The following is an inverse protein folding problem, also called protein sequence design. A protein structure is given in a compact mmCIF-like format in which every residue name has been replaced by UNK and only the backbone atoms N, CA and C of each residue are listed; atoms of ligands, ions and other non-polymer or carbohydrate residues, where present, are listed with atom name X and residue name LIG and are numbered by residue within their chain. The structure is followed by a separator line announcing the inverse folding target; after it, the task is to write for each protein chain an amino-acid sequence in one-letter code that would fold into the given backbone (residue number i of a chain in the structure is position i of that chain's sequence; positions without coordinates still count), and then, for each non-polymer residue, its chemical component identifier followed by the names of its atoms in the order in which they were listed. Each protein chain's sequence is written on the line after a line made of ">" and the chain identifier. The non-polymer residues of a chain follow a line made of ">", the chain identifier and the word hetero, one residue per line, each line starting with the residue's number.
data_IF_130847457129
#
_entry.id   IF_130847457129
#
_cell.length_a   1.000
_cell.length_b   1.000
_cell.length_c   1.000
_cell.angle_alpha   90.00
_cell.angle_beta   90.00
_cell.angle_gamma   90.00
#
_symmetry.space_group_name_H-M   'P 1'
#
loop_
_entity.id
_entity.type
_entity.pdbx_description
1 polymer ?
#
# COMPACT_ATOMS: atom_id res chain seq x y z
N UNK A 1 24.82 -7.74 -3.61
CA UNK A 1 24.95 -8.30 -2.41
C UNK A 1 23.75 -9.09 -2.79
N UNK A 2 23.30 -10.09 -2.28
CA UNK A 2 21.48 -10.77 -2.30
C UNK A 2 21.26 -10.90 -0.55
N UNK A 3 20.44 -10.39 -0.58
CA UNK A 3 19.66 -10.58 1.10
C UNK A 3 18.62 -11.58 0.87
N UNK A 4 18.15 -12.39 1.61
CA UNK A 4 16.79 -13.34 2.05
C UNK A 4 16.38 -13.22 2.93
N UNK A 5 14.24 -13.28 2.69
CA UNK A 5 14.00 -13.06 4.24
C UNK A 5 12.73 -14.15 3.80
N UNK A 6 12.17 -14.65 4.94
CA UNK A 6 11.42 -15.97 4.75
C UNK A 6 9.78 -15.56 5.89
N UNK A 7 8.91 -15.82 5.22
CA UNK A 7 7.71 -15.96 5.97
C UNK A 7 7.31 -17.20 7.35
N UNK A 8 7.83 -18.36 6.68
CA UNK A 8 8.13 -19.86 7.58
C UNK A 8 9.39 -19.94 7.42
N UNK A 9 11.12 -20.02 7.74
CA UNK A 9 11.69 -20.86 7.89
C UNK A 9 11.90 -21.90 9.54
N UNK A 10 10.90 -22.87 8.71
CA UNK A 10 10.51 -24.05 9.50
C UNK A 10 11.65 -25.48 8.74
N UNK A 11 12.59 -25.54 8.96
CA UNK A 11 13.41 -26.79 8.89
C UNK A 11 13.45 -27.89 9.76
N UNK A 12 11.87 -28.68 9.86
CA UNK A 12 11.16 -29.47 10.61
C UNK A 12 12.55 -30.87 10.27
N UNK A 13 13.64 -31.07 11.22
CA UNK A 13 13.94 -32.68 12.10
C UNK A 13 13.73 -33.10 13.09
N UNK A 14 12.20 -32.56 13.17
CA UNK A 14 11.46 -34.07 14.27
C UNK A 14 10.10 -33.99 14.14
N UNK A 15 9.80 -35.43 14.44
CA UNK A 15 8.50 -36.29 14.46
C UNK A 15 8.09 -35.75 15.73
N UNK A 16 6.21 -35.64 15.59
CA UNK A 16 5.59 -34.74 17.01
C UNK A 16 4.84 -33.98 16.05
N UNK A 17 2.97 -34.40 15.48
CA UNK A 17 2.40 -33.55 15.50
C UNK A 17 2.33 -32.34 15.77
N UNK A 18 1.92 -31.31 14.70
CA UNK A 18 1.26 -30.27 14.75
C UNK A 18 1.31 -30.13 13.15
N UNK A 19 0.25 -30.09 12.43
CA UNK A 19 0.01 -29.53 11.17
C UNK A 19 0.11 -28.42 10.53
N UNK A 20 1.70 -27.89 10.40
CA UNK A 20 2.16 -26.29 9.95
C UNK A 20 1.46 -26.33 8.94
N UNK A 21 1.28 -25.26 8.42
CA UNK A 21 0.97 -24.64 6.81
C UNK A 21 2.40 -25.57 5.89
N UNK A 22 1.73 -26.45 5.07
CA UNK A 22 2.92 -27.30 4.33
C UNK A 22 3.33 -26.14 3.23
N UNK A 23 3.26 -25.05 2.71
CA UNK A 23 4.06 -23.98 1.92
C UNK A 23 4.42 -22.87 2.89
N UNK A 24 6.06 -22.84 2.35
CA UNK A 24 6.89 -21.53 2.60
C UNK A 24 7.24 -20.36 1.71
N UNK A 25 7.04 -19.37 1.87
CA UNK A 25 6.93 -18.51 0.99
C UNK A 25 8.04 -17.65 1.61
N UNK A 26 9.23 -16.94 0.35
CA UNK A 26 10.53 -16.60 0.47
C UNK A 26 10.57 -15.87 -0.47
N UNK A 27 11.59 -14.58 0.03
CA UNK A 27 11.77 -13.44 -0.91
C UNK A 27 13.19 -13.17 -0.46
N UNK A 28 13.76 -13.43 -2.12
CA UNK A 28 15.45 -13.05 -2.15
C UNK A 28 15.29 -11.52 -3.24
N UNK A 29 16.37 -10.47 -2.81
CA UNK A 29 16.79 -9.49 -3.17
C UNK A 29 18.43 -9.82 -3.41
N UNK A 30 18.87 -8.73 -4.87
CA UNK A 30 19.33 -8.61 -4.88
C UNK A 30 19.87 -7.02 -5.35
N UNK A 31 20.98 -6.31 -5.25
CA UNK A 31 21.76 -4.91 -5.56
C UNK A 31 22.14 -4.83 -5.99
N UNK A 32 22.63 -3.41 -6.79
CA UNK A 32 23.44 -3.15 -7.63
C UNK A 32 24.41 -2.60 -6.89
N UNK A 33 25.61 -2.19 -7.48
CA UNK A 33 26.66 -1.36 -6.79
C UNK A 33 26.34 -0.65 -6.05
N UNK A 34 25.69 0.50 -6.09
CA UNK A 34 24.91 1.62 -5.27
C UNK A 34 23.67 1.06 -4.59
N UNK A 35 23.47 -0.02 -3.97
CA UNK A 35 22.32 -0.45 -3.19
C UNK A 35 20.93 -0.21 -3.58
N UNK A 36 20.90 0.19 -4.73
CA UNK A 36 19.73 0.78 -5.07
C UNK A 36 19.44 -1.48 -5.51
N UNK A 37 17.95 -1.64 -5.53
CA UNK A 37 17.07 -3.01 -6.08
C UNK A 37 17.35 -3.08 -6.99
N UNK A 38 18.22 -4.32 -7.63
CA UNK A 38 17.97 -4.95 -8.97
C UNK A 38 16.94 -6.27 -9.83
N UNK A 39 17.29 -6.48 -8.03
CA UNK A 39 15.91 -7.39 -8.66
C UNK A 39 15.13 -8.19 -7.14
N UNK A 40 13.80 -8.57 -7.70
CA UNK A 40 13.19 -8.95 -6.45
C UNK A 40 12.62 -10.64 -7.05
N UNK A 41 12.66 -11.81 -6.26
CA UNK A 41 12.24 -12.90 -6.59
C UNK A 41 11.31 -13.41 -5.09
N UNK A 42 10.02 -13.86 -5.44
CA UNK A 42 9.40 -13.93 -4.55
C UNK A 42 8.89 -15.62 -5.09
N UNK A 43 9.60 -16.43 -3.92
CA UNK A 43 9.24 -17.90 -4.06
C UNK A 43 8.03 -17.94 -3.27
N UNK A 44 7.28 -19.15 -3.88
CA UNK A 44 5.79 -19.99 -3.85
C UNK A 44 5.28 -21.14 -3.28
N UNK A 45 5.33 -21.39 -2.39
CA UNK A 45 5.09 -23.16 -2.58
C UNK A 45 5.99 -24.17 -2.17
N UNK A 46 6.89 -23.75 -1.44
CA UNK A 46 8.23 -24.46 -0.88
C UNK A 46 9.31 -24.27 -2.38
N UNK A 47 9.23 -22.95 -2.86
CA UNK A 47 9.92 -22.91 -4.73
C UNK A 47 9.38 -23.67 -5.46
N UNK A 48 8.15 -24.00 -5.43
CA UNK A 48 7.64 -24.57 -6.47
C UNK A 48 7.09 -23.75 -7.78
N UNK A 49 6.88 -22.34 -7.25
CA UNK A 49 6.26 -21.12 -7.87
C UNK A 49 7.29 -19.96 -7.45
N UNK A 50 7.53 -19.16 -8.74
CA UNK A 50 8.71 -18.09 -8.17
C UNK A 50 7.76 -16.94 -9.60
N UNK A 51 8.06 -15.79 -8.87
CA UNK A 51 7.58 -14.14 -9.58
C UNK A 51 9.00 -13.49 -9.49
N UNK A 52 9.55 -12.55 -10.72
CA UNK A 52 10.56 -12.04 -10.51
C UNK A 52 10.18 -10.88 -11.18
N UNK A 53 10.69 -9.64 -10.39
CA UNK A 53 10.42 -7.80 -10.60
C UNK A 53 12.49 -7.90 -11.34
N UNK A 54 12.37 -7.09 -12.03
CA UNK A 54 13.18 -6.30 -12.34
C UNK A 54 13.47 -4.98 -12.78
N UNK A 55 14.28 -4.26 -11.81
CA UNK A 55 14.14 -2.38 -11.75
C UNK A 55 15.77 -1.93 -12.25
N UNK A 56 15.54 -0.86 -13.10
CA UNK A 56 16.45 0.15 -13.96
C UNK A 56 16.40 1.34 -13.20
N UNK A 57 17.42 2.10 -13.46
CA UNK A 57 17.35 3.57 -12.70
C UNK A 57 18.23 4.49 -13.98
N UNK A 58 18.01 5.53 -13.51
CA UNK A 58 18.93 6.27 -14.37
C UNK A 58 20.13 6.85 -13.24
N UNK A 59 21.07 7.86 -14.03
CA UNK A 59 22.45 8.33 -13.28
C UNK A 59 22.06 8.85 -11.68
N UNK A 60 20.81 9.42 -11.37
CA UNK A 60 20.30 10.19 -9.96
C UNK A 60 19.85 8.99 -9.37
N UNK A 61 19.98 7.66 -9.88
CA UNK A 61 19.54 6.50 -8.98
C UNK A 61 17.58 6.50 -8.83
N UNK A 62 16.82 7.07 -9.71
CA UNK A 62 15.66 7.78 -10.18
C UNK A 62 15.12 5.94 -10.90
N UNK A 63 13.74 5.73 -10.45
CA UNK A 63 13.51 4.10 -10.94
C UNK A 63 13.29 4.95 -12.36
N UNK A 64 13.49 3.70 -13.38
CA UNK A 64 13.01 4.16 -14.75
C UNK A 64 12.47 2.90 -15.61
N UNK A 65 12.46 1.76 -15.04
CA UNK A 65 11.59 0.73 -15.44
C UNK A 65 11.28 0.05 -14.29
N UNK A 66 10.19 -0.99 -14.31
CA UNK A 66 10.22 -2.11 -13.55
C UNK A 66 9.07 -3.19 -14.18
N UNK A 67 9.89 -4.25 -14.51
CA UNK A 67 9.63 -5.42 -15.14
C UNK A 67 9.16 -6.68 -14.38
N UNK A 68 7.94 -7.21 -15.24
CA UNK A 68 7.63 -8.86 -14.14
C UNK A 68 7.93 -9.39 -14.72
N UNK A 69 8.48 -11.11 -14.56
CA UNK A 69 8.75 -11.98 -15.25
C UNK A 69 7.97 -12.81 -15.81
N UNK A 70 6.04 -12.32 -15.88
CA UNK A 70 4.92 -12.71 -16.46
C UNK A 70 4.90 -11.90 -17.14
N UNK A 71 5.34 -11.32 -17.61
CA UNK A 71 5.48 -9.58 -19.05
C UNK A 71 4.47 -8.60 -17.99
N UNK A 72 4.77 -7.37 -18.73
CA UNK A 72 4.51 -5.88 -18.67
C UNK A 72 5.77 -5.50 -17.99
N UNK A 73 6.23 -4.03 -18.39
CA UNK A 73 7.03 -3.23 -18.22
C UNK A 73 6.44 -2.00 -17.99
N UNK A 74 6.49 -1.10 -16.67
CA UNK A 74 6.11 0.06 -15.81
C UNK A 74 7.57 1.04 -16.61
N UNK A 75 6.98 1.94 -17.29
CA UNK A 75 8.21 2.76 -17.36
C UNK A 75 7.99 4.17 -16.90
N UNK A 76 9.30 4.53 -15.98
CA UNK A 76 8.79 6.20 -15.07
C UNK A 76 9.70 7.47 -16.15
N UNK A 77 9.06 8.62 -16.13
CA UNK A 77 9.71 9.23 -16.08
C UNK A 77 9.92 10.88 -15.59
N UNK A 78 11.04 11.41 -15.85
CA UNK A 78 10.87 12.32 -14.52
C UNK A 78 11.31 13.92 -15.58
N UNK A 79 11.11 15.04 -14.73
CA UNK A 79 11.21 16.15 -14.93
C UNK A 79 12.53 16.33 -14.41
N UNK A 80 13.65 17.70 -14.55
CA UNK A 80 14.52 17.97 -13.85
C UNK A 80 14.53 18.24 -12.98
N UNK A 81 13.44 18.63 -12.18
CA UNK A 81 13.83 18.96 -10.64
C UNK A 81 12.69 17.57 -9.94
N UNK A 82 12.63 16.26 -10.47
CA UNK A 82 12.03 15.12 -10.14
C UNK A 82 10.72 14.91 -9.87
N UNK A 83 9.78 15.53 -10.69
CA UNK A 83 8.82 15.24 -10.47
C UNK A 83 8.38 14.29 -11.59
N UNK A 84 7.83 13.35 -11.22
CA UNK A 84 7.56 12.12 -11.89
C UNK A 84 6.67 12.52 -13.15
N UNK A 85 7.05 12.36 -14.38
CA UNK A 85 5.88 13.06 -15.61
C UNK A 85 5.44 11.88 -16.81
N UNK A 86 6.13 10.92 -15.85
CA UNK A 86 4.90 9.61 -16.51
C UNK A 86 5.15 8.32 -15.67
N UNK A 87 4.12 7.65 -15.72
CA UNK A 87 4.21 6.44 -15.05
C UNK A 87 3.17 5.03 -16.24
N UNK A 88 3.98 4.44 -17.10
CA UNK A 88 3.36 3.87 -18.32
C UNK A 88 2.33 3.28 -18.10
N UNK A 89 1.64 2.77 -16.86
CA UNK A 89 0.45 1.98 -16.37
C UNK A 89 -0.82 2.61 -15.81
N UNK A 90 -0.45 3.82 -15.92
CA UNK A 90 -1.36 4.82 -15.15
C UNK A 90 -1.31 6.19 -15.78
N UNK A 91 -0.39 6.52 -15.90
CA UNK A 91 -0.53 8.37 -17.31
C UNK A 91 0.90 8.29 -17.98
N UNK A 92 0.09 8.50 -19.16
CA UNK A 92 1.17 9.00 -20.56
C UNK A 92 2.17 9.87 -20.13
N UNK A 93 1.34 11.08 -19.67
CA UNK A 93 1.56 12.38 -19.08
C UNK A 93 1.36 12.74 -17.98
N UNK A 94 1.58 13.66 -17.19
CA UNK A 94 1.95 14.12 -15.82
C UNK A 94 2.18 16.04 -16.29
N UNK A 95 1.38 16.46 -15.54
CA UNK A 95 1.41 18.04 -15.73
C UNK A 95 1.63 18.56 -13.96
N UNK A 96 2.66 19.68 -13.85
CA UNK A 96 2.55 20.26 -12.45
C UNK A 96 2.33 21.70 -12.16
N UNK A 97 2.24 22.01 -11.05
CA UNK A 97 1.73 23.40 -10.87
C UNK A 97 2.88 24.17 -11.02
N UNK A 98 2.27 25.73 -10.64
CA UNK A 98 3.41 26.87 -10.97
C UNK A 98 3.94 27.08 -9.26
N UNK A 99 5.53 27.97 -9.16
CA UNK A 99 5.62 28.33 -8.04
C UNK A 99 5.02 29.04 -7.06
N UNK A 100 3.86 29.84 -7.80
CA UNK A 100 3.01 30.85 -7.50
C UNK A 100 1.77 30.37 -7.03
N UNK A 101 1.83 28.78 -7.15
CA UNK A 101 0.33 28.31 -7.20
C UNK A 101 -0.97 29.28 -8.00
N UNK A 102 -1.16 28.29 -9.50
CA UNK A 102 -2.00 29.39 -10.34
C UNK A 102 -3.32 29.30 -9.46
N UNK A 103 -4.09 30.00 -10.22
CA UNK A 103 -5.70 29.57 -9.87
C UNK A 103 -6.48 28.66 -10.05
N UNK A 104 -5.55 27.80 -11.02
CA UNK A 104 -6.39 26.83 -11.64
C UNK A 104 -5.69 25.46 -10.80
N UNK A 105 -6.31 24.83 -9.97
CA UNK A 105 -6.24 23.66 -9.14
C UNK A 105 -5.23 24.38 -7.84
N UNK A 106 -4.54 25.20 -8.06
CA UNK A 106 -4.01 25.69 -6.79
C UNK A 106 -2.70 24.75 -6.59
N UNK A 107 -2.36 24.50 -7.51
CA UNK A 107 -0.59 23.46 -7.34
C UNK A 107 0.16 24.24 -7.23
N UNK A 108 1.21 23.87 -6.46
CA UNK A 108 2.28 23.93 -6.75
C UNK A 108 3.28 23.20 -7.58
N UNK A 109 4.74 23.56 -7.54
CA UNK A 109 5.57 23.36 -8.35
C UNK A 109 6.17 21.74 -8.49
N UNK A 110 5.45 20.73 -7.35
CA UNK A 110 5.81 19.54 -7.03
C UNK A 110 4.17 19.01 -6.68
N UNK A 111 2.88 19.66 -6.95
CA UNK A 111 1.95 18.81 -6.99
C UNK A 111 1.15 18.90 -8.02
N UNK A 112 0.75 17.35 -8.32
CA UNK A 112 0.32 17.35 -10.03
C UNK A 112 -0.58 18.47 -10.37
N UNK A 113 -0.97 18.65 -11.29
CA UNK A 113 -2.20 19.31 -11.74
C UNK A 113 -2.93 19.00 -12.62
N UNK A 114 -2.50 17.82 -13.61
CA UNK A 114 -3.45 16.83 -14.60
C UNK A 114 -2.80 15.73 -14.76
N UNK A 115 -3.28 14.75 -15.04
CA UNK A 115 -2.86 13.62 -15.96
C UNK A 115 -3.46 13.29 -17.06
N UNK A 116 -2.60 12.71 -18.29
CA UNK A 116 -3.18 12.08 -19.82
C UNK A 116 -3.37 10.68 -18.97
N UNK A 117 -4.40 9.90 -18.77
CA UNK A 117 -4.45 8.90 -18.22
C UNK A 117 -4.43 8.08 -19.41
N UNK A 118 -3.41 6.65 -19.35
CA UNK A 118 -2.84 5.76 -20.21
C UNK A 118 -4.28 4.85 -20.75
N UNK A 119 -5.22 4.82 -19.93
CA UNK A 119 -6.90 4.28 -20.35
C UNK A 119 -7.36 4.86 -21.23
N UNK A 120 -6.71 5.82 -21.65
CA UNK A 120 -7.49 7.46 -22.08
C UNK A 120 -8.03 8.54 -20.62
N UNK A 121 -8.52 9.44 -21.25
CA UNK A 121 -9.07 10.79 -20.50
C UNK A 121 -8.07 11.27 -19.28
N UNK A 122 -8.70 12.19 -18.95
CA UNK A 122 -7.92 13.32 -18.37
C UNK A 122 -8.04 13.33 -16.44
N UNK A 123 -7.36 12.94 -15.45
CA UNK A 123 -7.94 13.46 -14.28
C UNK A 123 -7.22 14.49 -14.39
N UNK A 124 -7.69 15.84 -13.51
CA UNK A 124 -7.05 16.98 -12.99
C UNK A 124 -7.26 16.90 -11.59
N UNK A 125 -6.97 17.89 -10.50
CA UNK A 125 -6.60 17.54 -9.24
C UNK A 125 -6.18 18.99 -8.60
N UNK A 126 -7.19 19.48 -7.53
CA UNK A 126 -6.81 20.55 -6.72
C UNK A 126 -6.38 20.55 -5.60
N UNK A 127 -6.08 21.70 -5.04
CA UNK A 127 -5.27 21.84 -3.22
C UNK A 127 -5.96 23.10 -2.74
N UNK A 128 -5.48 22.70 -1.33
CA UNK A 128 -5.93 24.08 -0.57
C UNK A 128 -4.51 24.75 -0.34
N UNK A 129 -4.54 25.98 0.29
CA UNK A 129 -3.38 26.50 0.55
C UNK A 129 -2.30 25.88 1.42
N UNK A 130 -2.77 24.67 1.77
CA UNK A 130 -1.23 24.15 2.94
C UNK A 130 -0.77 22.86 1.73
N UNK A 131 -1.50 22.81 0.64
CA UNK A 131 -0.55 21.96 -0.24
C UNK A 131 -2.14 20.75 -0.12
N UNK A 132 -2.68 20.30 0.75
CA UNK A 132 -3.65 18.90 0.46
C UNK A 132 -4.71 19.13 -0.16
N UNK A 133 -4.63 17.77 -0.90
CA UNK A 133 -5.35 17.39 -2.17
C UNK A 133 -7.19 17.53 -1.74
N UNK A 134 -7.53 18.63 -2.49
CA UNK A 134 -9.04 18.77 -2.09
C UNK A 134 -9.62 17.72 -3.23
N UNK A 135 -8.96 17.67 -4.58
CA UNK A 135 -9.98 16.45 -5.63
C UNK A 135 -8.78 16.05 -6.61
N UNK A 136 -9.21 15.06 -6.79
CA UNK A 136 -8.46 14.51 -7.85
C UNK A 136 -8.73 12.43 -7.76
N UNK A 137 -8.29 12.44 -9.21
CA UNK A 137 -8.36 10.66 -9.30
C UNK A 137 -9.86 10.62 -9.03
N UNK A 138 -10.94 11.08 -9.56
CA UNK A 138 -12.07 10.24 -8.69
C UNK A 138 -13.03 10.34 -7.39
N UNK A 139 -11.83 11.26 -6.60
CA UNK A 139 -11.85 11.55 -4.77
C UNK A 139 -12.38 12.87 -5.07
N UNK A 140 -12.96 13.24 -3.73
CA UNK A 140 -12.89 14.56 -2.77
C UNK A 140 -12.35 14.46 -1.72
N UNK A 141 -11.57 15.58 -0.58
CA UNK A 141 -10.90 15.13 0.41
C UNK A 141 -11.29 16.30 1.67
N UNK A 142 -11.62 15.90 2.56
CA UNK A 142 -11.67 17.28 3.71
C UNK A 142 -10.42 17.13 4.77
N UNK A 143 -10.03 17.87 5.51
CA UNK A 143 -9.21 18.16 6.15
C UNK A 143 -9.21 19.03 7.67
N UNK A 144 -9.12 18.11 8.52
CA UNK A 144 -8.63 19.36 10.09
C UNK A 144 -7.71 20.30 9.79
N UNK A 145 -7.59 21.00 10.80
CA UNK A 145 -6.60 21.81 11.05
C UNK A 145 -5.32 21.29 10.94
N UNK A 146 -4.86 19.88 11.33
CA UNK A 146 -3.48 19.41 11.38
C UNK A 146 -3.66 18.71 10.07
N UNK A 147 -4.20 19.07 9.16
CA UNK A 147 -4.02 18.33 7.86
C UNK A 147 -4.33 16.86 7.67
N UNK A 148 -5.11 16.57 8.45
CA UNK A 148 -5.72 15.17 8.42
C UNK A 148 -6.43 14.98 8.07
N UNK A 149 -7.16 13.74 7.32
CA UNK A 149 -8.08 14.14 6.04
C UNK A 149 -9.17 13.28 7.15
N UNK A 150 -10.36 14.16 7.10
CA UNK A 150 -11.43 13.68 7.69
C UNK A 150 -12.39 12.46 7.10
N UNK A 151 -12.47 13.39 5.89
CA UNK A 151 -13.34 12.42 5.03
C UNK A 151 -13.02 12.53 3.26
N UNK A 152 -13.66 11.24 2.57
CA UNK A 152 -12.73 10.68 1.49
C UNK A 152 -14.08 10.17 0.75
N UNK A 153 -14.27 11.47 -0.25
CA UNK A 153 -16.10 10.87 -1.14
C UNK A 153 -14.69 9.77 -2.44
N UNK A 154 -15.31 8.79 -2.70
CA UNK A 154 -14.47 8.17 -4.21
C UNK A 154 -15.66 7.19 -4.68
N UNK A 155 -16.45 7.74 -5.75
CA UNK A 155 -17.14 6.68 -6.72
C UNK A 155 -18.23 6.70 -5.79
N UNK A 156 -19.11 7.81 -4.68
CA UNK A 156 -20.77 8.00 -4.28
C UNK A 156 -19.98 7.27 -2.54
N UNK A 157 -19.25 6.50 -2.31
CA UNK A 157 -18.49 6.01 -1.02
C UNK A 157 -18.19 7.07 -0.73
N UNK A 158 -18.43 7.55 0.80
CA UNK A 158 -17.76 7.87 1.95
C UNK A 158 -16.49 7.26 2.77
N UNK A 159 -15.34 7.16 3.41
CA UNK A 159 -14.82 7.08 4.23
C UNK A 159 -14.69 7.92 5.49
N UNK A 160 -15.20 8.02 6.44
CA UNK A 160 -14.60 9.20 7.42
C UNK A 160 -13.56 8.56 8.32
N UNK A 161 -12.60 9.15 8.90
CA UNK A 161 -11.66 9.01 9.93
C UNK A 161 -11.87 10.28 11.26
N UNK A 162 -11.33 9.81 12.14
CA UNK A 162 -11.10 10.42 13.44
C UNK A 162 -9.64 9.71 14.12
N UNK A 163 -9.60 11.16 15.06
CA UNK A 163 -8.07 10.93 15.24
C UNK A 163 -7.70 11.53 16.82
N UNK A 164 -6.90 10.77 17.53
CA UNK A 164 -6.70 10.88 18.80
C UNK A 164 -6.13 12.38 19.48
N UNK A 165 -5.80 12.86 20.11
CA UNK A 165 -4.64 13.99 20.44
C UNK A 165 -3.68 13.99 20.15
N UNK A 166 -3.08 12.61 20.09
CA UNK A 166 -2.11 12.55 19.81
C UNK A 166 -1.52 12.26 18.52
N UNK A 167 -2.82 12.63 17.34
CA UNK A 167 -2.84 12.55 16.01
C UNK A 167 -2.95 10.94 15.39
N UNK A 168 -2.92 10.07 15.91
CA UNK A 168 -2.97 8.84 15.75
C UNK A 168 -4.72 8.86 15.35
N UNK A 169 -4.76 8.10 13.97
CA UNK A 169 -6.24 7.82 13.51
C UNK A 169 -6.57 6.23 14.88
N UNK A 170 -7.57 6.49 14.97
CA UNK A 170 -8.31 5.45 15.89
C UNK A 170 -9.60 4.95 15.60
N UNK A 171 -10.18 5.75 14.83
CA UNK A 171 -11.42 5.32 14.08
C UNK A 171 -11.40 5.57 12.16
N UNK A 172 -12.52 4.44 11.54
CA UNK A 172 -12.57 4.92 10.14
C UNK A 172 -14.17 4.25 10.20
N UNK A 173 -14.71 4.81 8.94
CA UNK A 173 -16.20 4.48 9.22
C UNK A 173 -16.47 4.62 7.42
N UNK A 174 -16.75 3.77 6.37
CA UNK A 174 -17.12 2.97 5.26
C UNK A 174 -18.52 3.05 5.19
N UNK A 175 -19.19 3.87 4.27
CA UNK A 175 -20.31 4.00 3.96
C UNK A 175 -21.40 4.36 4.67
N UNK A 176 -21.28 4.18 6.01
CA UNK A 176 -22.12 4.46 6.81
C UNK A 176 -22.06 3.18 8.34
N UNK A 177 -22.05 2.20 7.74
CA UNK A 177 -22.49 0.90 8.16
C UNK A 177 -21.04 0.31 8.48
N UNK A 178 -20.40 0.45 8.22
CA UNK A 178 -18.61 -0.61 8.44
C UNK A 178 -17.78 0.94 9.20
N UNK A 179 -17.60 -0.05 10.52
CA UNK A 179 -16.82 0.93 11.09
C UNK A 179 -15.83 -0.53 12.35
N UNK A 180 -14.39 0.31 11.69
CA UNK A 180 -12.81 0.15 11.64
C UNK A 180 -12.73 0.98 13.11
N UNK A 181 -12.13 0.35 14.16
CA UNK A 181 -11.19 1.16 15.34
C UNK A 181 -10.06 0.78 15.86
N UNK A 182 -9.00 1.44 15.85
CA UNK A 182 -7.43 1.38 15.72
C UNK A 182 -7.27 1.21 16.98
N UNK A 183 -6.64 0.58 17.53
CA UNK A 183 -5.98 0.16 19.28
C UNK A 183 -4.53 0.35 19.15
N UNK A 184 -3.64 0.93 19.02
CA UNK A 184 -2.32 1.41 19.60
C UNK A 184 -1.42 -0.02 18.04
N UNK A 185 -1.83 0.34 17.33
CA UNK A 185 -1.55 -0.18 15.58
C UNK A 185 -1.63 -1.83 16.10
N UNK A 186 -1.61 -2.28 17.07
CA UNK A 186 -1.73 -3.96 16.87
C UNK A 186 -2.90 -4.49 16.87
N UNK A 187 -4.10 -3.97 17.54
CA UNK A 187 -5.24 -4.19 17.12
C UNK A 187 -6.34 -3.36 16.30
N UNK A 188 -7.13 -3.88 15.56
CA UNK A 188 -8.22 -3.19 14.86
C UNK A 188 -9.25 -4.62 15.11
N UNK A 189 -10.85 -3.38 15.09
CA UNK A 189 -11.85 -4.18 15.98
C UNK A 189 -13.21 -3.54 14.43
N UNK A 190 -13.69 -4.18 13.68
CA UNK A 190 -14.54 -4.02 12.66
C UNK A 190 -16.20 -4.24 13.22
N UNK A 191 -16.66 -3.16 12.87
CA UNK A 191 -18.24 -3.70 12.99
C UNK A 191 -18.56 -3.65 11.34
N UNK A 192 -19.12 -4.64 11.01
CA UNK A 192 -19.83 -4.73 10.03
C UNK A 192 -21.05 -5.76 9.84
N UNK A 193 -22.14 -5.26 9.31
CA UNK A 193 -23.23 -6.55 9.11
C UNK A 193 -24.10 -6.89 10.58
N UNK A 194 -23.52 -6.76 11.62
CA UNK A 194 -23.84 -7.10 13.12
C UNK A 194 -23.00 -8.13 13.12
N UNK A 195 -21.66 -8.30 12.51
CA UNK A 195 -20.27 -8.85 12.99
C UNK A 195 -19.23 -8.12 13.58
N UNK A 196 -18.54 -8.52 14.17
CA UNK A 196 -17.63 -7.99 15.10
C UNK A 196 -16.25 -9.39 14.71
N UNK A 197 -15.04 -8.16 13.95
CA UNK A 197 -14.34 -9.05 13.70
C UNK A 197 -12.96 -8.11 14.06
N UNK A 198 -12.14 -8.81 15.03
CA UNK A 198 -11.08 -8.35 15.24
C UNK A 198 -9.70 -8.71 14.60
N UNK A 199 -8.84 -8.11 14.58
CA UNK A 199 -7.66 -8.44 13.84
C UNK A 199 -6.38 -7.83 14.92
N UNK A 200 -5.44 -8.97 15.44
CA UNK A 200 -4.75 -8.83 16.34
C UNK A 200 -3.25 -9.30 15.52
N UNK A 201 -2.31 -8.04 15.25
CA UNK A 201 -1.19 -8.40 14.88
C UNK A 201 -0.04 -8.68 15.58
N UNK A 202 0.56 -9.97 15.54
CA UNK A 202 1.71 -10.46 16.24
C UNK A 202 2.84 -9.88 15.75
N UNK A 203 3.57 -8.74 15.88
CA UNK A 203 4.51 -8.19 15.43
C UNK A 203 3.81 -8.45 13.53
N UNK A 204 5.61 -8.14 12.73
CA UNK A 204 5.06 -8.85 11.14
C UNK A 204 5.19 -10.00 11.09
N UNK A 205 4.69 -10.62 12.13
CA UNK A 205 5.14 -12.26 11.31
C UNK A 205 3.84 -12.88 11.47
N UNK A 206 2.56 -12.57 12.15
CA UNK A 206 1.33 -12.91 12.08
C UNK A 206 -0.09 -11.82 12.54
N UNK A 207 -1.05 -12.50 11.93
CA UNK A 207 -2.04 -11.67 11.84
C UNK A 207 -3.20 -12.91 12.96
N UNK A 208 -3.91 -12.38 13.49
CA UNK A 208 -4.72 -13.52 14.66
C UNK A 208 -6.33 -12.85 14.10
N UNK A 209 -7.05 -13.57 13.38
CA UNK A 209 -8.49 -12.86 13.17
C UNK A 209 -9.89 -13.39 13.83
N UNK A 210 -10.33 -13.07 14.70
CA UNK A 210 -11.56 -13.86 15.71
C UNK A 210 -12.98 -13.01 14.51
N UNK A 211 -13.78 -13.53 14.17
CA UNK A 211 -15.18 -13.31 14.00
C UNK A 211 -16.36 -13.70 14.58
N UNK A 212 -16.76 -12.85 15.33
CA UNK A 212 -18.22 -13.23 15.92
C UNK A 212 -19.68 -12.52 15.16
N UNK A 213 -20.41 -13.42 15.29
CA UNK A 213 -21.81 -13.46 15.15
C UNK A 213 -23.20 -13.20 16.09
N UNK A 214 -23.62 -12.21 16.91
CA UNK A 214 -24.41 -12.08 18.09
C UNK A 214 -23.67 -12.50 19.33
N UNK A 215 -24.16 -13.77 19.45
CA UNK A 215 -23.97 -14.31 21.02
C UNK A 215 -23.06 -16.00 20.69
N UNK A 216 -22.70 -15.99 19.63
CA UNK A 216 -22.31 -17.12 19.26
C UNK A 216 -20.13 -17.51 19.31
N UNK A 217 -20.27 -18.06 19.85
CA UNK A 217 -18.73 -18.41 19.99
C UNK A 217 -17.82 -17.98 19.25
N UNK A 218 -16.72 -16.88 18.91
CA UNK A 218 -15.61 -17.02 18.08
C UNK A 218 -15.24 -17.52 17.20
N UNK A 219 -15.23 -17.42 15.73
CA UNK A 219 -14.22 -18.19 15.00
C UNK A 219 -12.80 -17.71 14.84
N UNK A 220 -11.90 -18.49 15.09
CA UNK A 220 -10.55 -17.84 14.78
C UNK A 220 -9.64 -18.23 13.75
N UNK A 221 -8.63 -17.52 13.14
CA UNK A 221 -8.08 -17.90 12.12
C UNK A 221 -6.78 -17.05 12.42
N UNK A 222 -5.89 -17.81 11.83
CA UNK A 222 -4.12 -17.08 11.71
C UNK A 222 -3.60 -17.53 10.62
N UNK A 223 -2.88 -16.18 10.14
CA UNK A 223 -2.52 -15.45 8.94
C UNK A 223 -0.88 -15.15 9.29
N UNK A 224 0.11 -15.79 8.48
CA UNK A 224 1.69 -15.24 8.14
C UNK A 224 1.57 -14.74 7.16
N UNK A 225 2.36 -13.52 7.66
CA UNK A 225 2.85 -12.71 6.83
C UNK A 225 4.34 -12.25 6.32
N UNK A 226 4.33 -13.12 4.74
CA UNK A 226 5.95 -12.18 4.18
C UNK A 226 6.04 -10.62 4.25
N UNK A 227 6.95 -10.18 4.42
CA UNK A 227 7.23 -8.69 3.84
C UNK A 227 8.23 -8.41 2.98
N UNK A 228 8.23 -8.00 2.55
CA UNK A 228 9.56 -7.19 1.52
C UNK A 228 10.22 -6.42 2.34
N UNK A 229 11.28 -5.94 1.59
CA UNK A 229 12.53 -4.82 2.55
C UNK A 229 11.57 -3.92 3.25
N UNK A 230 10.69 -3.21 2.90
CA UNK A 230 10.06 -1.93 3.01
C UNK A 230 9.21 -2.18 3.88
N UNK A 231 8.52 -3.48 4.75
CA UNK A 231 7.75 -3.65 5.45
C UNK A 231 6.40 -4.09 4.73
N UNK A 232 6.01 -4.05 3.54
CA UNK A 232 5.09 -4.33 2.59
C UNK A 232 4.48 -5.76 2.85
N UNK A 233 3.33 -6.31 2.84
CA UNK A 233 3.08 -7.66 3.09
C UNK A 233 3.19 -8.14 1.49
N UNK A 234 3.91 -8.83 1.44
CA UNK A 234 4.10 -9.80 -0.14
C UNK A 234 3.02 -10.85 -0.24
N UNK A 235 3.29 -11.45 0.73
CA UNK A 235 2.50 -12.62 0.73
C UNK A 235 1.44 -13.40 2.34
N UNK A 236 0.11 -13.72 1.96
CA UNK A 236 -0.44 -13.98 3.32
C UNK A 236 -0.60 -15.69 3.22
N UNK A 237 0.01 -16.78 4.76
CA UNK A 237 -0.06 -18.01 4.22
C UNK A 237 -0.88 -18.23 5.61
#
# INVERSE_FOLDING_TARGET
>A
MATARCAVCISSSKSGVANWPASSSKITDTYGRFGNLASQIVHSNNGASSTSEWYSYDDLHRLTSSSLSSGGTISYSYDAIGNLTQKSDYASSMSYGASGKSNIGNAGPNAVLSATLSGGGNANFSYDNNGNLISGAGKRITYNPMNKPTHINAGGTTVSFAYAANGQRYKKVIGGDNTLYYIDGTVEIELVNGETITRTYVDDIAVIKSTALGTTAPRYDITYTLRDRLGSVVTLT
#
